data_IF_508901641681
#
_entry.id   IF_508901641681
#
_cell.length_a   1.000
_cell.length_b   1.000
_cell.length_c   1.000
_cell.angle_alpha   90.00
_cell.angle_beta   90.00
_cell.angle_gamma   90.00
#
_symmetry.space_group_name_H-M   'P 1'
#
loop_
_entity.id
_entity.type
_entity.pdbx_description
1 polymer ?
#
# COMPACT_ATOMS: atom_id res chain seq x y z
N UNK A 1 23.12 -11.67 -4.08
CA UNK A 1 22.00 -10.61 -3.75
C UNK A 1 20.79 -10.75 -3.72
N UNK A 2 20.04 -11.88 -4.10
CA UNK A 2 18.83 -12.29 -4.00
C UNK A 2 18.44 -12.95 -2.59
N UNK A 3 19.44 -13.77 -2.42
CA UNK A 3 19.38 -14.53 -1.64
C UNK A 3 19.84 -13.37 -0.11
N UNK A 4 20.51 -12.85 -0.04
CA UNK A 4 20.73 -11.70 1.21
C UNK A 4 19.64 -11.23 1.29
N UNK A 5 18.87 -10.86 0.20
CA UNK A 5 16.73 -10.05 0.30
C UNK A 5 16.30 -10.85 1.20
N UNK A 6 16.13 -11.94 0.65
CA UNK A 6 15.23 -13.30 1.63
C UNK A 6 15.98 -13.55 3.07
N UNK A 7 17.14 -13.59 2.99
CA UNK A 7 17.54 -13.72 4.68
C UNK A 7 17.09 -12.71 5.19
N UNK A 8 17.69 -11.54 4.80
CA UNK A 8 16.86 -9.99 5.61
C UNK A 8 15.54 -10.05 6.25
N UNK A 9 14.83 -10.37 4.96
CA UNK A 9 13.31 -10.49 4.67
C UNK A 9 12.94 -11.76 5.56
N UNK A 10 13.41 -12.75 6.08
CA UNK A 10 12.92 -13.91 6.64
C UNK A 10 13.43 -13.34 8.39
N UNK A 11 14.50 -12.94 8.30
CA UNK A 11 14.98 -12.79 10.08
C UNK A 11 13.66 -11.06 10.52
N UNK A 12 13.56 -10.42 9.64
CA UNK A 12 12.66 -9.13 9.79
C UNK A 12 11.32 -9.36 10.33
N UNK A 13 10.92 -10.47 9.32
CA UNK A 13 9.44 -10.84 9.86
C UNK A 13 9.44 -11.71 10.51
N UNK A 14 9.88 -12.63 11.18
CA UNK A 14 10.09 -13.59 12.49
C UNK A 14 10.33 -12.25 13.56
N UNK A 15 11.16 -11.35 13.39
CA UNK A 15 11.16 -10.82 14.16
C UNK A 15 9.73 -9.92 15.03
N UNK A 16 9.53 -9.08 13.82
CA UNK A 16 7.90 -8.87 13.81
C UNK A 16 6.96 -9.85 14.22
N UNK A 17 6.66 -10.69 13.54
CA UNK A 17 5.74 -12.13 14.11
C UNK A 17 5.82 -12.67 15.70
N UNK A 18 7.02 -13.02 15.65
CA UNK A 18 7.11 -13.58 16.93
C UNK A 18 7.41 -12.68 18.41
N UNK A 19 8.09 -11.32 18.09
CA UNK A 19 8.52 -10.51 18.81
C UNK A 19 7.45 -9.09 19.20
N UNK A 20 6.42 -8.94 18.06
CA UNK A 20 5.45 -8.45 18.52
C UNK A 20 3.84 -8.44 18.63
N UNK A 21 4.28 -9.99 18.28
CA UNK A 21 2.70 -10.46 18.80
C UNK A 21 2.07 -10.38 19.86
N UNK A 22 0.89 -10.19 20.26
CA UNK A 22 0.13 -9.54 21.08
C UNK A 22 -1.51 -9.59 20.82
N UNK A 23 -2.19 -9.81 22.48
CA UNK A 23 -3.57 -9.62 21.80
C UNK A 23 -4.29 -8.56 21.58
N UNK A 24 -4.00 -7.63 21.73
CA UNK A 24 -4.73 -6.25 21.27
C UNK A 24 -3.48 -6.08 19.63
N UNK A 25 -2.91 -6.11 19.62
CA UNK A 25 -2.27 -6.24 17.70
C UNK A 25 -2.83 -7.17 16.98
N UNK A 26 -3.13 -8.64 17.32
CA UNK A 26 -3.38 -9.97 17.14
C UNK A 26 -5.57 -9.37 16.25
N UNK A 27 -5.86 -7.95 17.36
CA UNK A 27 -7.32 -7.81 16.88
C UNK A 27 -7.24 -6.71 15.59
N UNK A 28 -6.21 -5.51 15.99
CA UNK A 28 -6.25 -4.20 15.44
C UNK A 28 -5.81 -4.58 13.97
N UNK A 29 -4.83 -5.63 13.89
CA UNK A 29 -3.69 -5.85 12.44
C UNK A 29 -4.69 -6.04 11.65
N UNK A 30 -5.81 -7.19 12.13
CA UNK A 30 -6.73 -7.51 11.10
C UNK A 30 -7.81 -6.54 10.43
N UNK A 31 -7.97 -5.59 11.43
CA UNK A 31 -9.15 -4.74 11.31
C UNK A 31 -8.57 -3.73 10.10
N UNK A 32 -7.17 -3.10 10.54
CA UNK A 32 -6.57 -2.18 9.80
C UNK A 32 -5.83 -2.58 8.17
N UNK A 33 -6.01 -3.84 7.92
CA UNK A 33 -5.36 -4.37 6.97
C UNK A 33 -7.04 -4.53 6.02
N UNK A 34 -7.89 -4.64 6.79
CA UNK A 34 -9.46 -4.61 6.04
C UNK A 34 -9.48 -3.23 5.31
N UNK A 35 -9.59 -2.64 5.81
CA UNK A 35 -9.08 -0.98 5.13
C UNK A 35 -8.39 -0.56 3.87
N UNK A 36 -7.78 -1.35 3.78
CA UNK A 36 -6.81 -1.49 2.45
C UNK A 36 -7.23 -2.29 1.48
N UNK A 37 -7.84 -3.22 2.12
CA UNK A 37 -8.49 -4.51 0.77
C UNK A 37 -9.37 -3.47 -0.52
N UNK A 38 -8.79 -4.02 -1.60
CA UNK A 38 -9.58 -3.40 -2.94
C UNK A 38 -8.78 -2.01 -3.08
N UNK A 39 -8.62 -1.30 -1.92
CA UNK A 39 -8.45 0.15 -1.79
C UNK A 39 -9.49 0.80 -1.21
N UNK A 40 -10.31 0.03 -0.78
CA UNK A 40 -11.92 0.47 -0.47
C UNK A 40 -11.41 2.38 0.24
N UNK A 41 -10.91 2.03 1.67
CA UNK A 41 -10.53 3.29 2.32
C UNK A 41 -10.36 4.03 1.20
N UNK A 42 -9.23 4.46 0.38
CA UNK A 42 -8.58 5.33 -0.65
C UNK A 42 -9.63 5.78 -1.43
N UNK A 43 -10.76 4.87 -1.68
CA UNK A 43 -11.37 5.24 -2.94
C UNK A 43 -13.14 6.54 -2.23
N UNK A 44 -13.29 5.90 -1.59
CA UNK A 44 -14.17 6.47 -0.07
C UNK A 44 -13.80 7.98 -0.04
N UNK A 45 -12.22 7.72 0.43
CA UNK A 45 -12.05 9.34 0.00
C UNK A 45 -11.23 10.24 -0.34
N UNK A 46 -11.67 9.48 -1.80
CA UNK A 46 -10.84 9.88 -2.84
C UNK A 46 -12.03 10.72 -3.70
N UNK A 47 -13.51 9.53 -3.08
CA UNK A 47 -14.99 10.12 -3.99
C UNK A 47 -15.50 11.23 -3.20
N UNK A 48 -15.15 11.33 -1.92
CA UNK A 48 -15.98 12.56 -0.82
C UNK A 48 -15.18 14.08 -1.50
N UNK A 49 -13.59 14.01 -1.79
CA UNK A 49 -13.31 14.52 -2.66
C UNK A 49 -13.83 15.44 -3.70
N UNK A 50 -14.21 14.53 -4.09
CA UNK A 50 -14.85 14.89 -5.54
C UNK A 50 -16.12 15.66 -5.43
N UNK A 51 -16.79 15.46 -4.29
CA UNK A 51 -18.09 15.92 -4.02
C UNK A 51 -17.95 17.63 -3.50
N UNK A 52 -16.85 18.15 -2.78
CA UNK A 52 -16.10 19.34 -2.69
C UNK A 52 -15.41 20.28 -4.01
N UNK A 53 -16.40 21.49 -4.20
CA UNK A 53 -15.94 22.01 -5.36
C UNK A 53 -14.20 22.12 -5.64
N UNK A 54 -13.76 23.03 -3.94
CA UNK A 54 -12.48 22.85 -4.16
C UNK A 54 -11.44 21.53 -4.47
N UNK A 55 -12.04 20.72 -3.69
CA UNK A 55 -11.03 19.29 -3.51
C UNK A 55 -11.11 18.13 -4.98
N UNK A 56 -12.01 18.86 -5.67
CA UNK A 56 -12.95 17.88 -7.55
C UNK A 56 -11.45 17.09 -7.79
N UNK A 57 -10.50 18.17 -8.14
CA UNK A 57 -9.07 17.62 -8.71
C UNK A 57 -8.31 17.24 -8.02
N UNK A 58 -8.57 16.88 -6.58
CA UNK A 58 -7.53 15.61 -5.97
C UNK A 58 -8.21 14.83 -5.82
N UNK A 59 -9.50 14.75 -5.63
CA UNK A 59 -10.14 13.80 -5.72
C UNK A 59 -9.97 12.88 -7.17
N UNK A 60 -10.05 13.12 -8.39
CA UNK A 60 -9.33 13.10 -9.32
C UNK A 60 -8.06 12.25 -9.48
N UNK A 61 -7.16 13.46 -8.83
CA UNK A 61 -5.51 12.86 -8.95
C UNK A 61 -5.47 11.77 -7.92
N UNK A 62 -6.35 11.37 -6.81
CA UNK A 62 -5.72 10.41 -6.25
C UNK A 62 -6.31 8.86 -7.14
N UNK A 63 -7.66 8.80 -7.33
CA UNK A 63 -8.45 7.59 -8.36
C UNK A 63 -7.63 7.60 -9.37
N UNK A 64 -6.67 8.73 -10.07
CA UNK A 64 -5.66 8.38 -11.20
C UNK A 64 -4.68 7.87 -10.85
N UNK A 65 -4.32 8.01 -9.71
CA UNK A 65 -2.97 7.42 -9.15
C UNK A 65 -3.06 6.03 -8.22
N UNK A 66 -4.16 5.62 -7.62
CA UNK A 66 -4.71 4.66 -7.11
C UNK A 66 -4.64 3.28 -8.14
N UNK A 67 -4.87 3.89 -9.47
CA UNK A 67 -5.62 3.04 -10.63
C UNK A 67 -3.95 2.86 -11.34
N UNK A 68 -3.09 3.88 -11.57
CA UNK A 68 -1.95 3.59 -11.77
C UNK A 68 -0.97 2.76 -11.12
N UNK A 69 -0.84 2.75 -10.11
CA UNK A 69 -0.59 2.00 -8.84
C UNK A 69 -0.95 0.62 -9.00
N UNK A 70 -2.18 0.51 -8.72
CA UNK A 70 -3.09 -0.83 -9.35
C UNK A 70 -2.87 -1.75 -10.40
N UNK A 71 -2.65 -0.74 -11.68
CA UNK A 71 -2.08 -1.78 -13.23
C UNK A 71 -0.33 -2.15 -13.19
N UNK A 72 -0.05 -1.21 -12.50
CA UNK A 72 1.59 -1.54 -11.87
C UNK A 72 1.63 -2.88 -10.81
N UNK A 73 1.55 -2.43 -10.02
CA UNK A 73 1.37 -3.58 -9.13
C UNK A 73 0.80 -5.01 -9.52
N UNK A 74 -0.72 -5.32 -9.65
CA UNK A 74 -1.37 -6.48 -9.19
C UNK A 74 -1.65 -6.83 -10.82
N UNK A 75 -1.25 -5.65 -12.36
CA UNK A 75 -1.43 -6.32 -13.58
C UNK A 75 0.08 -6.61 -14.33
N UNK A 76 1.08 -5.86 -13.49
CA UNK A 76 2.63 -6.13 -14.39
C UNK A 76 3.26 -6.64 -13.26
N UNK A 77 3.85 -6.05 -12.29
CA UNK A 77 5.05 -6.52 -11.37
C UNK A 77 5.17 -7.98 -10.54
N UNK A 78 3.80 -7.96 -9.94
CA UNK A 78 2.93 -9.46 -9.76
C UNK A 78 3.57 -10.29 -10.56
N UNK A 79 3.23 -9.94 -11.72
CA UNK A 79 3.15 -11.71 -12.61
C UNK A 79 4.04 -12.07 -13.46
N UNK A 80 5.04 -11.13 -13.41
CA UNK A 80 6.81 -11.31 -13.59
C UNK A 80 7.43 -11.65 -12.45
N UNK A 81 7.53 -11.37 -11.49
CA UNK A 81 8.23 -11.61 -10.04
C UNK A 81 7.83 -12.85 -9.35
N UNK A 82 6.19 -13.23 -9.57
CA UNK A 82 5.28 -14.22 -8.96
C UNK A 82 6.27 -14.97 -7.83
N UNK A 83 6.49 -13.93 -6.73
CA UNK A 83 7.29 -14.01 -5.29
C UNK A 83 6.42 -15.00 -4.52
N UNK A 84 6.57 -16.50 -3.94
CA UNK A 84 5.68 -16.78 -3.13
C UNK A 84 5.84 -16.13 -1.71
N UNK A 85 4.49 -15.94 -1.25
CA UNK A 85 3.87 -15.13 0.23
C UNK A 85 4.89 -15.95 1.27
N UNK A 86 5.49 -15.18 2.15
CA UNK A 86 5.81 -15.98 3.40
C UNK A 86 4.83 -17.00 4.20
N UNK A 87 3.74 -16.59 4.48
CA UNK A 87 2.37 -17.86 4.93
C UNK A 87 2.67 -18.78 4.08
N UNK A 88 2.76 -18.76 3.09
CA UNK A 88 2.86 -20.26 2.25
C UNK A 88 4.31 -21.09 1.95
N UNK A 89 5.44 -20.33 1.85
CA UNK A 89 6.49 -20.62 2.01
C UNK A 89 7.31 -21.77 3.15
N UNK A 90 6.47 -20.72 4.58
CA UNK A 90 6.57 -21.22 6.16
C UNK A 90 5.56 -20.95 6.46
N UNK A 91 4.67 -22.29 6.58
CA UNK A 91 3.26 -21.95 7.42
C UNK A 91 3.16 -21.72 8.62
N UNK A 92 2.68 -20.66 9.10
CA UNK A 92 2.34 -20.71 10.50
C UNK A 92 0.82 -21.45 10.85
N UNK A 93 0.41 -21.87 12.49
CA UNK A 93 -0.35 -23.06 13.00
C UNK A 93 -1.44 -22.05 12.90
N UNK A 94 -2.08 -20.78 12.97
CA UNK A 94 -2.89 -19.67 13.54
C UNK A 94 -2.99 -18.58 12.42
N UNK A 95 -3.40 -18.30 11.16
CA UNK A 95 -3.40 -17.04 10.64
C UNK A 95 -4.15 -16.38 11.28
N UNK A 96 -4.09 -15.15 10.77
CA UNK A 96 -5.11 -14.48 11.83
C UNK A 96 -6.13 -13.68 10.71
N UNK A 97 -5.76 -14.07 9.31
CA UNK A 97 -6.43 -13.98 8.24
C UNK A 97 -6.67 -14.55 7.36
N UNK A 98 -7.55 -14.33 6.29
CA UNK A 98 -7.44 -15.44 4.75
C UNK A 98 -6.70 -15.51 3.79
N UNK A 99 -5.46 -16.52 3.51
CA UNK A 99 -4.20 -16.15 3.36
C UNK A 99 -4.65 -15.71 1.49
N UNK A 100 -4.27 -14.75 0.60
CA UNK A 100 -4.15 -14.37 -0.09
C UNK A 100 -3.71 -15.07 -1.24
N UNK A 101 -4.64 -15.28 -2.34
CA UNK A 101 -4.10 -16.12 -3.20
C UNK A 101 -3.01 -15.85 -4.53
N UNK A 102 -3.47 -14.37 -4.47
CA UNK A 102 -2.07 -13.79 -5.35
C UNK A 102 -0.71 -13.80 -5.07
N UNK A 103 0.51 -13.35 -5.76
CA UNK A 103 2.10 -13.27 -5.50
C UNK A 103 2.39 -12.25 -4.31
N UNK A 104 3.13 -12.54 -3.71
CA UNK A 104 3.43 -11.53 -2.51
C UNK A 104 4.28 -10.07 -2.85
N UNK A 105 4.35 -10.30 -4.24
CA UNK A 105 5.88 -8.77 -4.49
C UNK A 105 5.25 -8.22 -5.60
N UNK A 106 5.01 -7.14 -5.79
CA UNK A 106 5.47 -6.08 -4.70
C UNK A 106 3.38 -5.88 -3.61
N UNK A 107 3.74 -5.35 -2.49
CA UNK A 107 2.68 -5.30 -1.65
C UNK A 107 1.71 -4.43 -2.46
N UNK A 108 0.23 -4.75 -2.89
CA UNK A 108 -0.75 -3.68 -3.43
C UNK A 108 -1.35 -2.92 -2.45
N UNK A 109 -1.95 -3.66 -1.31
CA UNK A 109 -2.03 -2.63 -0.10
C UNK A 109 -1.14 -1.57 0.24
N UNK A 110 -0.09 -2.11 0.17
CA UNK A 110 1.58 -0.49 0.41
C UNK A 110 1.08 0.42 -0.46
N UNK A 111 1.24 -0.47 -1.98
CA UNK A 111 1.61 0.65 -3.00
C UNK A 111 0.11 1.62 -3.29
N UNK A 112 -1.43 0.80 -3.26
CA UNK A 112 -2.37 1.62 -3.50
C UNK A 112 -2.71 2.78 -1.93
N UNK A 113 -1.84 2.52 -0.90
CA UNK A 113 -2.15 3.28 0.40
C UNK A 113 -1.41 4.57 0.04
N UNK A 114 -0.25 4.21 -0.28
CA UNK A 114 0.92 5.55 -0.23
C UNK A 114 0.85 6.05 -1.92
N UNK A 115 0.16 5.94 -2.67
CA UNK A 115 -0.49 6.36 -3.96
C UNK A 115 -1.07 7.42 -3.67
N UNK A 116 -2.30 7.18 -2.81
CA UNK A 116 -3.18 8.40 -2.46
C UNK A 116 -2.68 9.26 -1.40
N UNK A 117 -1.88 8.65 -0.41
CA UNK A 117 -1.52 9.38 0.63
C UNK A 117 -0.32 10.15 0.06
N UNK A 118 0.43 10.41 -0.49
CA UNK A 118 1.04 10.97 -1.07
C UNK A 118 0.14 12.07 -1.84
N UNK A 119 -0.50 12.04 -2.70
CA UNK A 119 -0.96 13.08 -3.19
C UNK A 119 -1.84 14.33 -2.37
N UNK A 120 -2.67 13.44 -1.66
CA UNK A 120 -3.12 13.92 -0.50
C UNK A 120 -1.89 14.97 0.64
N UNK A 121 -1.16 14.11 0.93
CA UNK A 121 0.55 14.84 1.89
C UNK A 121 0.87 16.42 1.01
N UNK A 122 1.12 16.01 -0.31
CA UNK A 122 1.22 17.44 -1.28
C UNK A 122 0.19 18.25 -1.31
N UNK A 123 -0.92 18.23 -1.61
CA UNK A 123 -2.26 19.02 -1.65
C UNK A 123 -2.95 19.43 -0.90
N UNK A 124 -3.13 18.33 0.92
CA UNK A 124 -4.21 18.85 1.39
C UNK A 124 -3.13 19.27 2.95
N UNK A 125 -2.19 20.04 3.09
CA UNK A 125 -0.76 20.36 3.82
C UNK A 125 -1.58 20.07 5.02
N UNK A 126 -2.94 20.40 5.25
CA UNK A 126 -3.44 20.79 6.70
C UNK A 126 -3.92 19.25 7.64
N UNK A 127 -3.84 18.30 6.27
CA UNK A 127 -4.52 17.00 7.05
C UNK A 127 -2.91 15.78 6.85
N UNK A 128 -1.58 16.35 6.07
CA UNK A 128 -0.81 15.40 5.86
C UNK A 128 -0.55 14.21 6.47
N UNK A 129 -0.84 14.42 7.75
CA UNK A 129 0.20 13.51 8.96
C UNK A 129 -0.86 12.38 8.63
N UNK A 130 -2.14 12.29 8.71
CA UNK A 130 -3.37 11.65 8.94
C UNK A 130 -3.07 10.57 7.77
N UNK A 131 -3.25 10.54 6.43
CA UNK A 131 -3.08 9.45 5.44
C UNK A 131 -1.82 8.85 5.24
N UNK A 132 -0.61 9.65 5.67
CA UNK A 132 0.71 9.01 5.78
C UNK A 132 0.63 7.62 6.77
N UNK A 133 0.21 8.44 8.10
CA UNK A 133 0.16 7.28 9.25
C UNK A 133 -0.98 6.25 8.90
N UNK A 134 -1.82 6.23 8.32
CA UNK A 134 -3.05 4.88 7.67
C UNK A 134 -2.56 4.65 6.72
N UNK A 135 -1.11 5.18 5.60
CA UNK A 135 -0.56 3.81 4.92
C UNK A 135 0.15 3.30 5.18
N UNK A 136 1.30 3.53 6.66
CA UNK A 136 1.93 2.78 6.96
C UNK A 136 1.45 2.38 7.81
N UNK A 137 0.26 2.15 8.99
CA UNK A 137 -0.05 1.11 9.35
C UNK A 137 -0.64 0.04 8.79
N UNK A 138 -1.65 0.29 7.21
CA UNK A 138 -1.82 -0.86 6.54
C UNK A 138 -0.67 -1.58 5.91
N UNK A 139 0.80 -1.03 5.57
CA UNK A 139 1.50 -1.57 5.00
C UNK A 139 2.51 -2.61 6.55
N UNK A 140 2.34 -1.90 7.81
CA UNK A 140 3.11 -2.57 9.05
C UNK A 140 1.49 -3.73 8.77
N UNK A 141 0.24 -3.83 8.89
CA UNK A 141 -0.34 -4.70 9.18
C UNK A 141 0.01 -5.80 8.25
N UNK A 142 0.70 -5.92 6.66
CA UNK A 142 0.94 -6.68 6.21
C UNK A 142 1.83 -7.83 6.09
N UNK A 143 3.09 -7.04 7.38
CA UNK A 143 3.99 -7.93 7.29
C UNK A 143 3.69 -8.81 9.23
N UNK A 144 3.02 -8.08 9.71
CA UNK A 144 2.51 -8.43 10.97
C UNK A 144 1.45 -9.85 10.85
N UNK A 145 0.72 -9.79 9.93
CA UNK A 145 0.05 -10.41 9.49
C UNK A 145 0.22 -11.72 8.59
N UNK A 146 2.13 -11.85 8.16
CA UNK A 146 2.31 -12.86 8.22
C UNK A 146 2.07 -12.97 6.16
N UNK A 147 1.36 -11.89 5.67
CA UNK A 147 1.31 -12.31 3.80
C UNK A 147 2.32 -11.39 3.25
N UNK A 148 3.01 -10.72 3.76
CA UNK A 148 4.17 -9.83 3.15
C UNK A 148 5.40 -9.78 3.44
N UNK A 149 5.93 -9.86 2.69
CA UNK A 149 7.60 -9.57 3.59
C UNK A 149 8.05 -8.14 3.48
N UNK A 150 8.58 -7.95 4.26
CA UNK A 150 8.82 -6.42 4.66
C UNK A 150 9.29 -5.60 3.05
N UNK A 151 10.45 -6.51 2.22
CA UNK A 151 10.92 -6.00 1.07
C UNK A 151 10.01 -5.52 0.34
N UNK A 152 8.78 -6.36 0.01
CA UNK A 152 7.33 -6.74 -0.45
C UNK A 152 6.53 -5.38 -0.25
N UNK A 153 6.47 -4.97 0.67
CA UNK A 153 5.95 -3.65 1.73
C UNK A 153 6.59 -1.96 1.27
N UNK A 154 8.46 -2.33 1.47
CA UNK A 154 9.06 -1.18 0.57
C UNK A 154 8.88 -1.08 -0.35
N UNK A 155 9.15 -1.82 -1.62
CA UNK A 155 8.94 -1.73 -3.22
C UNK A 155 7.34 -1.56 -3.19
N UNK A 156 6.33 -2.06 -2.19
CA UNK A 156 4.97 -1.63 -2.70
C UNK A 156 4.88 0.00 -1.94
N UNK A 157 5.66 0.52 -0.77
CA UNK A 157 5.46 2.26 -1.04
C UNK A 157 6.52 2.93 -1.73
N UNK A 158 7.07 2.33 -2.89
CA UNK A 158 8.24 3.12 -3.86
C UNK A 158 7.18 3.36 -4.81
N UNK A 159 6.61 2.17 -5.44
CA UNK A 159 5.67 2.25 -6.51
C UNK A 159 4.17 2.96 -6.05
N UNK A 160 4.16 3.20 -5.32
CA UNK A 160 2.69 3.71 -4.72
C UNK A 160 3.42 5.77 -5.13
N UNK A 161 4.05 5.86 -4.08
CA UNK A 161 4.76 7.43 -4.16
C UNK A 161 5.35 7.46 -5.78
N UNK A 162 5.95 6.39 -6.03
CA UNK A 162 5.93 7.01 -7.99
C UNK A 162 4.72 7.50 -8.91
N UNK A 163 3.75 6.33 -8.61
CA UNK A 163 2.85 6.61 -9.15
C UNK A 163 1.81 7.93 -9.41
N UNK A 164 1.87 8.60 -7.68
CA UNK A 164 1.91 9.81 -7.18
C UNK A 164 2.02 10.76 -8.35
N UNK A 165 3.88 10.62 -8.20
CA UNK A 165 4.06 11.63 -9.01
C UNK A 165 4.21 11.77 -10.13
N UNK A 166 3.73 10.65 -10.99
CA UNK A 166 3.90 10.74 -12.41
C UNK A 166 2.46 11.67 -12.77
N UNK A 167 1.37 10.77 -11.92
CA UNK A 167 0.52 11.99 -12.13
C UNK A 167 0.04 13.36 -11.90
N UNK A 168 1.28 13.60 -10.70
CA UNK A 168 1.04 15.16 -10.32
C UNK A 168 1.58 15.51 -11.55
N UNK A 169 2.75 15.02 -12.02
CA UNK A 169 3.57 15.54 -12.72
C UNK A 169 2.89 15.74 -14.42
N UNK A 170 2.04 14.87 -14.73
CA UNK A 170 0.88 14.81 -16.02
C UNK A 170 -0.06 16.19 -15.76
N UNK A 171 -0.45 15.95 -14.45
CA UNK A 171 -1.66 17.33 -14.44
C UNK A 171 -0.93 18.54 -14.50
N UNK A 172 -0.04 18.68 -13.90
CA UNK A 172 1.19 20.13 -13.70
C UNK A 172 1.58 20.09 -15.08
N UNK A 173 1.63 19.61 -16.64
CA UNK A 173 2.27 19.78 -17.55
C UNK A 173 0.74 20.23 -18.46
N UNK A 174 -0.20 19.52 -18.41
CA UNK A 174 -1.88 19.74 -18.95
C UNK A 174 -2.33 21.05 -18.59
N UNK A 175 -1.74 21.78 -16.73
CA UNK A 175 -2.34 23.17 -16.84
C UNK A 175 -1.19 23.70 -17.33
N UNK A 176 -0.58 23.75 -17.80
CA UNK A 176 0.63 24.81 -18.03
C UNK A 176 0.59 25.33 -19.47
N UNK A 177 -0.21 24.10 -20.73
CA UNK A 177 -0.51 24.41 -21.58
C UNK A 177 -2.06 25.03 -22.42
N UNK A 178 -2.35 25.32 -20.98
CA UNK A 178 -4.04 25.97 -20.90
C UNK A 178 -3.90 26.93 -20.67
N UNK A 179 -2.75 27.97 -20.04
CA UNK A 179 -2.57 29.24 -19.41
C UNK A 179 -1.64 30.01 -20.61
#
# INVERSE_FOLDING_TARGET
MLKSIHAIDKILIDFIHHGLRNPLFDKLMPIITHLGDGGVIWIIISVICLFKKDYRYIGLLCLSSLLLSTILTEGIIKNVVERVRPIIRYPISDPLIHIPKSFSFPSGHTSSSFAVATILFILLPQYKIIPIVLAVLIGFSRIYLYVHYPSDVFVGMLVGILSAFIILLGYNLIRKDNV
#
